data_IF_015254054854
#
_entry.id   IF_015254054854
#
_cell.length_a   1.000
_cell.length_b   1.000
_cell.length_c   1.000
_cell.angle_alpha   90.00
_cell.angle_beta   90.00
_cell.angle_gamma   90.00
#
_symmetry.space_group_name_H-M   'P 1'
#
loop_
_entity.id
_entity.type
_entity.pdbx_description
1 polymer ?
#
# COMPACT_ATOMS: atom_id res chain seq x y z
N UNK A 1 -49.74 -43.17 56.61
CA UNK A 1 -48.92 -42.22 56.10
C UNK A 1 -47.66 -42.33 55.81
N UNK A 2 -47.69 -42.76 54.26
CA UNK A 2 -46.68 -42.45 53.58
C UNK A 2 -45.61 -41.51 53.24
N UNK A 3 -44.33 -41.52 53.09
CA UNK A 3 -43.28 -40.72 53.36
C UNK A 3 -43.15 -39.94 51.59
N UNK A 4 -43.23 -38.81 51.52
CA UNK A 4 -43.05 -38.28 50.39
C UNK A 4 -40.94 -38.13 50.02
N UNK A 5 -41.36 -39.21 48.90
CA UNK A 5 -39.36 -39.49 48.39
C UNK A 5 -39.48 -38.04 47.79
N UNK A 6 -38.35 -37.29 48.20
CA UNK A 6 -38.63 -35.74 47.46
C UNK A 6 -36.78 -36.17 46.29
N UNK A 7 -37.19 -37.32 45.58
CA UNK A 7 -35.76 -37.26 44.60
C UNK A 7 -35.37 -35.88 44.29
N UNK A 8 -34.09 -35.28 44.76
CA UNK A 8 -33.09 -34.16 44.03
C UNK A 8 -32.77 -34.33 42.57
N UNK A 9 -33.55 -34.19 41.10
CA UNK A 9 -33.18 -34.83 39.93
C UNK A 9 -32.56 -33.47 39.85
N UNK A 10 -31.09 -33.10 38.92
CA UNK A 10 -31.21 -32.45 37.71
C UNK A 10 -29.70 -31.22 38.44
N UNK A 11 -29.18 -31.66 39.17
CA UNK A 11 -27.69 -30.59 38.76
C UNK A 11 -26.88 -30.69 38.40
N UNK A 12 -26.21 -32.41 37.41
CA UNK A 12 -25.34 -32.73 37.05
C UNK A 12 -25.46 -32.20 35.57
N UNK A 13 -26.91 -31.57 35.09
CA UNK A 13 -27.02 -31.71 33.88
C UNK A 13 -26.81 -29.95 33.40
N UNK A 14 -27.09 -29.45 34.27
CA UNK A 14 -26.99 -27.87 34.19
C UNK A 14 -25.58 -27.13 34.15
N UNK A 15 -24.66 -27.97 35.12
CA UNK A 15 -23.03 -27.77 34.98
C UNK A 15 -22.66 -28.05 33.58
N UNK A 16 -23.31 -29.02 33.25
CA UNK A 16 -22.57 -29.64 31.67
C UNK A 16 -23.13 -28.34 30.32
N UNK A 17 -24.35 -27.87 30.68
CA UNK A 17 -24.88 -26.75 29.60
C UNK A 17 -24.28 -25.44 29.60
N UNK A 18 -24.10 -25.28 31.03
CA UNK A 18 -22.56 -23.89 31.74
C UNK A 18 -21.26 -24.01 31.18
N UNK A 19 -20.67 -24.92 31.27
CA UNK A 19 -19.46 -25.21 30.84
C UNK A 19 -19.70 -24.97 28.90
N UNK A 20 -20.48 -25.97 28.50
CA UNK A 20 -20.55 -25.88 26.68
C UNK A 20 -20.59 -24.57 26.64
N UNK A 21 -21.69 -23.30 27.02
CA UNK A 21 -22.11 -22.38 26.81
C UNK A 21 -20.58 -21.26 27.21
N UNK A 22 -19.58 -21.35 28.34
CA UNK A 22 -18.78 -20.68 28.31
C UNK A 22 -17.55 -21.25 27.29
N UNK A 23 -17.19 -22.30 26.93
CA UNK A 23 -16.64 -22.92 26.02
C UNK A 23 -17.03 -22.63 24.54
N UNK A 24 -18.19 -22.26 24.35
CA UNK A 24 -18.68 -20.96 22.98
C UNK A 24 -18.21 -20.00 23.11
N UNK A 25 -18.48 -19.43 23.99
CA UNK A 25 -18.24 -17.41 24.02
C UNK A 25 -16.60 -17.55 24.16
N UNK A 26 -15.69 -17.96 24.92
CA UNK A 26 -14.51 -18.29 24.63
C UNK A 26 -14.09 -18.56 23.22
N UNK A 27 -14.60 -19.36 22.76
CA UNK A 27 -13.90 -19.58 21.10
C UNK A 27 -14.57 -18.00 20.36
N UNK A 28 -16.01 -18.29 20.50
CA UNK A 28 -16.08 -16.84 20.03
C UNK A 28 -15.23 -15.38 19.86
N UNK A 29 -14.68 -15.33 21.23
CA UNK A 29 -14.01 -13.95 21.73
C UNK A 29 -12.66 -13.99 21.34
N UNK A 30 -12.36 -15.56 20.99
CA UNK A 30 -10.86 -15.77 20.50
C UNK A 30 -10.63 -15.72 19.19
N UNK A 31 -11.54 -15.22 18.38
CA UNK A 31 -12.01 -14.88 17.23
C UNK A 31 -11.18 -13.73 16.79
N UNK A 32 -11.29 -12.82 17.39
CA UNK A 32 -11.23 -11.09 17.38
C UNK A 32 -9.99 -11.17 17.03
N UNK A 33 -8.93 -11.66 16.91
CA UNK A 33 -7.38 -11.57 16.54
C UNK A 33 -7.09 -12.33 14.82
N UNK A 34 -7.64 -11.62 14.05
CA UNK A 34 -7.68 -11.95 12.75
C UNK A 34 -6.56 -10.54 12.76
N UNK A 35 -5.46 -11.53 12.62
CA UNK A 35 -4.47 -10.74 11.72
C UNK A 35 -4.54 -9.98 10.60
N UNK A 36 -5.50 -8.71 10.89
CA UNK A 36 -5.99 -8.22 9.42
C UNK A 36 -5.10 -7.17 9.10
N UNK A 37 -4.74 -7.59 8.22
CA UNK A 37 -3.43 -6.50 7.40
C UNK A 37 -4.06 -5.18 7.09
N UNK A 38 -3.47 -4.24 7.69
CA UNK A 38 -4.06 -2.74 7.68
C UNK A 38 -4.22 -2.55 6.33
N UNK A 39 -5.11 -2.21 5.50
CA UNK A 39 -5.14 -1.82 4.20
C UNK A 39 -5.39 0.01 4.18
N UNK A 40 -4.84 0.68 3.54
CA UNK A 40 -5.46 2.07 3.30
C UNK A 40 -5.40 2.27 1.96
N UNK A 41 -6.37 3.02 1.78
CA UNK A 41 -6.48 3.51 0.42
C UNK A 41 -7.54 4.60 0.32
N UNK A 42 -6.82 5.83 -0.84
CA UNK A 42 -6.97 7.15 -0.90
C UNK A 42 -7.03 6.98 -2.30
N UNK A 43 -8.67 7.76 -2.75
CA UNK A 43 -9.09 8.17 -3.96
C UNK A 43 -8.77 9.50 -4.45
N UNK A 44 -7.91 9.63 -5.17
CA UNK A 44 -7.71 10.84 -6.20
C UNK A 44 -8.49 11.58 -7.17
N UNK A 45 -8.69 12.97 -7.30
CA UNK A 45 -9.83 13.18 -8.21
C UNK A 45 -8.68 13.11 -9.19
N UNK A 46 -9.36 12.59 -10.34
CA UNK A 46 -9.27 12.63 -11.87
C UNK A 46 -8.81 14.15 -12.73
N UNK A 47 -7.77 14.16 -13.48
CA UNK A 47 -7.29 15.45 -13.83
C UNK A 47 -6.46 16.68 -13.24
N UNK A 48 -5.90 16.11 -12.22
CA UNK A 48 -5.09 16.64 -11.31
C UNK A 48 -3.48 16.45 -11.91
N UNK A 49 -2.95 15.96 -12.79
CA UNK A 49 -1.99 15.42 -13.68
C UNK A 49 -1.34 16.91 -13.86
N UNK A 50 -0.12 17.30 -13.79
CA UNK A 50 0.58 18.75 -14.38
C UNK A 50 1.60 18.41 -15.30
N UNK A 51 1.95 19.49 -15.97
CA UNK A 51 2.87 19.34 -16.81
C UNK A 51 4.12 19.99 -16.47
N UNK A 52 5.57 19.53 -16.76
CA UNK A 52 6.61 20.37 -16.29
C UNK A 52 7.50 20.66 -17.33
N UNK A 53 8.10 21.78 -17.86
CA UNK A 53 9.10 21.98 -18.83
C UNK A 53 10.43 22.58 -18.57
N UNK A 54 11.43 22.46 -18.78
CA UNK A 54 12.53 23.04 -18.54
C UNK A 54 12.64 24.64 -18.03
N UNK A 55 11.74 25.24 -18.86
CA UNK A 55 11.87 26.88 -18.51
C UNK A 55 10.75 27.19 -17.97
N UNK A 56 10.05 26.47 -17.52
CA UNK A 56 8.81 26.57 -16.42
C UNK A 56 9.21 27.09 -14.77
N UNK A 57 8.68 28.48 -14.14
CA UNK A 57 9.46 28.43 -13.46
C UNK A 57 8.45 27.45 -12.08
N UNK A 58 7.17 27.15 -12.86
CA UNK A 58 5.75 26.46 -12.39
C UNK A 58 5.17 25.37 -12.88
N UNK A 59 4.85 24.45 -12.56
CA UNK A 59 3.72 23.18 -12.82
C UNK A 59 2.57 24.01 -13.45
N UNK A 60 2.63 23.64 -15.41
CA UNK A 60 0.80 23.55 -15.63
C UNK A 60 0.13 22.56 -15.55
N UNK A 61 -1.26 23.17 -15.15
CA UNK A 61 -2.37 21.81 -15.09
C UNK A 61 -2.73 21.86 -16.55
N UNK A 62 -2.53 20.13 -16.71
CA UNK A 62 -2.56 19.54 -17.58
C UNK A 62 -3.97 18.13 -17.28
N UNK A 63 -5.14 18.25 -17.31
CA UNK A 63 -6.35 17.74 -17.17
C UNK A 63 -6.81 16.78 -18.06
N UNK A 64 -6.32 17.08 -19.49
CA UNK A 64 -6.96 16.09 -20.26
C UNK A 64 -6.00 14.70 -20.37
N UNK A 65 -4.69 15.11 -19.87
CA UNK A 65 -3.58 14.01 -19.53
C UNK A 65 -4.04 12.82 -18.96
N UNK A 66 -4.80 11.47 -19.47
CA UNK A 66 -4.94 10.08 -18.88
C UNK A 66 -4.04 9.32 -18.54
N UNK A 67 -3.07 9.13 -19.39
CA UNK A 67 -1.62 8.38 -19.35
C UNK A 67 -0.93 9.27 -17.85
N UNK A 68 -0.72 8.25 -16.82
CA UNK A 68 -0.42 8.53 -15.48
C UNK A 68 -0.99 8.97 -14.63
N UNK A 69 -2.16 9.79 -14.95
CA UNK A 69 -3.12 10.04 -13.90
C UNK A 69 -3.54 9.25 -13.19
N UNK A 70 -3.33 9.34 -11.67
CA UNK A 70 -3.83 8.44 -10.61
C UNK A 70 -5.02 8.60 -10.01
N UNK A 71 -5.87 7.98 -9.93
CA UNK A 71 -7.09 8.12 -9.41
C UNK A 71 -7.26 7.38 -7.95
N UNK A 72 -6.55 6.68 -7.84
CA UNK A 72 -6.87 5.38 -6.73
C UNK A 72 -5.14 4.93 -5.88
N UNK A 73 -5.00 5.34 -5.13
CA UNK A 73 -3.98 4.30 -4.15
C UNK A 73 -4.32 3.81 -3.30
N UNK A 74 -4.00 2.31 -2.90
CA UNK A 74 -4.10 1.32 -1.95
C UNK A 74 -2.40 0.71 -1.51
N UNK A 75 -2.65 0.44 0.11
CA UNK A 75 -1.39 0.11 0.58
C UNK A 75 -2.02 -1.26 1.58
N UNK A 76 -1.59 -2.21 1.51
CA UNK A 76 -1.78 -3.53 2.23
C UNK A 76 -0.33 -3.67 3.09
N UNK A 77 -0.61 -3.98 3.98
CA UNK A 77 0.84 -3.53 5.13
C UNK A 77 0.64 -5.32 5.57
N UNK A 78 0.89 -6.24 5.58
CA UNK A 78 0.45 -7.74 5.65
C UNK A 78 1.64 -8.43 6.35
N UNK A 79 1.61 -9.20 7.34
CA UNK A 79 2.93 -9.89 7.68
C UNK A 79 4.17 -10.51 7.16
N UNK A 80 3.75 -10.80 5.99
CA UNK A 80 4.87 -11.03 5.45
C UNK A 80 5.72 -9.45 4.37
N UNK A 81 4.70 -8.89 4.06
CA UNK A 81 5.15 -7.63 2.62
C UNK A 81 4.13 -6.62 2.58
N UNK A 82 4.38 -5.21 2.00
CA UNK A 82 3.99 -4.08 1.58
C UNK A 82 3.63 -4.43 0.09
N UNK A 83 2.45 -4.21 0.02
CA UNK A 83 1.78 -4.25 -1.53
C UNK A 83 1.34 -2.77 -1.75
N UNK A 84 1.81 -1.96 -3.03
CA UNK A 84 1.29 -0.48 -3.09
C UNK A 84 0.71 -1.19 -4.46
N UNK A 85 -0.53 -0.68 -4.44
CA UNK A 85 -1.76 -0.62 -5.60
C UNK A 85 -1.44 0.83 -5.77
N UNK A 86 -1.32 1.51 -7.41
CA UNK A 86 -1.29 2.75 -8.24
C UNK A 86 -2.38 2.47 -9.24
N UNK A 87 -3.28 2.82 -9.00
CA UNK A 87 -4.64 2.52 -10.08
C UNK A 87 -4.96 3.95 -10.75
N UNK A 88 -4.08 3.78 -12.16
CA UNK A 88 -4.17 4.96 -13.22
C UNK A 88 -5.33 4.79 -13.81
N UNK A 89 -5.75 6.34 -14.43
CA UNK A 89 -6.98 6.26 -15.63
C UNK A 89 -6.31 5.63 -16.81
N UNK A 90 -5.49 5.57 -17.20
CA UNK A 90 -4.89 5.27 -18.49
C UNK A 90 -3.06 4.57 -17.77
N UNK A 91 -2.74 3.44 -17.82
CA UNK A 91 -1.29 2.97 -18.06
C UNK A 91 -0.75 3.58 -19.04
N UNK A 92 0.56 3.73 -18.61
CA UNK A 92 1.12 4.66 -19.76
C UNK A 92 1.77 3.43 -20.70
N UNK A 93 2.29 4.01 -22.17
CA UNK A 93 2.66 2.84 -22.99
C UNK A 93 3.94 3.42 -23.52
N UNK A 94 4.21 4.81 -22.68
CA UNK A 94 5.62 5.41 -23.88
C UNK A 94 6.63 5.32 -22.09
N UNK A 95 7.36 6.21 -22.56
CA UNK A 95 8.28 6.41 -21.43
C UNK A 95 8.20 6.77 -19.88
N UNK A 96 8.16 5.86 -18.67
CA UNK A 96 7.50 6.46 -17.43
C UNK A 96 7.93 5.98 -16.14
N UNK A 97 8.10 6.43 -15.41
CA UNK A 97 8.49 6.32 -14.20
C UNK A 97 7.35 6.36 -12.39
N UNK A 98 6.82 5.52 -12.09
CA UNK A 98 6.36 5.26 -10.93
C UNK A 98 7.48 5.40 -9.49
N UNK A 99 7.24 5.98 -8.41
CA UNK A 99 7.33 6.20 -7.34
C UNK A 99 7.17 5.58 -5.91
N UNK A 100 7.65 4.82 -5.51
CA UNK A 100 7.02 4.55 -4.07
C UNK A 100 8.18 4.97 -3.11
N UNK A 101 7.66 6.37 -2.63
CA UNK A 101 8.76 6.34 -1.12
C UNK A 101 8.04 5.48 0.07
N UNK A 102 9.01 4.47 0.63
CA UNK A 102 8.33 3.74 1.86
C UNK A 102 8.92 4.20 2.91
N UNK A 103 8.42 4.44 3.58
CA UNK A 103 9.29 5.27 5.48
C UNK A 103 8.71 4.22 6.41
N UNK A 104 9.76 3.68 7.14
CA UNK A 104 9.55 3.15 8.00
C UNK A 104 9.98 3.40 9.57
N UNK A 105 10.03 3.38 10.76
CA UNK A 105 10.47 3.83 12.14
C UNK A 105 12.05 3.93 11.96
N UNK A 106 12.76 3.59 11.11
CA UNK A 106 14.14 3.44 11.18
C UNK A 106 14.90 4.23 10.09
N UNK A 107 14.18 3.92 8.70
CA UNK A 107 14.86 4.62 7.60
C UNK A 107 13.66 4.92 6.04
N UNK A 108 13.86 5.06 5.43
CA UNK A 108 13.05 5.38 3.85
C UNK A 108 13.72 4.79 3.17
N UNK A 109 13.14 4.22 2.37
CA UNK A 109 13.08 3.15 0.83
C UNK A 109 12.63 4.10 -0.15
N UNK A 110 13.31 3.94 -1.75
CA UNK A 110 12.70 4.44 -2.64
C UNK A 110 12.66 2.93 -3.36
N UNK A 111 10.95 2.97 -3.96
CA UNK A 111 11.14 1.59 -5.32
C UNK A 111 10.06 2.66 -6.22
N UNK A 112 11.43 2.21 -7.64
CA UNK A 112 10.97 2.97 -8.50
C UNK A 112 11.11 1.69 -9.84
N UNK A 113 9.64 1.59 -9.96
CA UNK A 113 9.24 0.97 -11.35
C UNK A 113 9.44 2.30 -12.62
N UNK A 114 10.42 1.57 -13.61
CA UNK A 114 10.68 2.78 -15.08
C UNK A 114 10.26 1.90 -15.91
N UNK A 115 10.21 2.95 -16.86
CA UNK A 115 10.30 2.19 -18.74
C UNK A 115 10.59 3.08 -19.30
N UNK A 116 11.71 3.11 -20.14
CA UNK A 116 12.33 3.60 -20.36
C UNK A 116 13.45 2.94 -22.60
N UNK A 117 12.60 3.44 -23.29
CA UNK A 117 13.33 2.46 -24.82
C UNK A 117 12.89 1.47 -24.20
N UNK A 118 11.74 0.87 -24.14
CA UNK A 118 11.39 -0.35 -24.33
C UNK A 118 12.05 -1.25 -23.21
N UNK A 119 13.23 -1.11 -22.48
CA UNK A 119 13.61 -1.02 -21.03
C UNK A 119 12.52 -1.28 -20.28
N UNK A 120 12.59 -2.26 -19.39
CA UNK A 120 11.64 -2.22 -18.17
C UNK A 120 12.85 -2.41 -16.93
N UNK A 121 12.61 -1.78 -15.50
CA UNK A 121 13.35 -1.97 -14.70
C UNK A 121 12.04 -1.77 -13.02
N UNK A 122 12.98 -2.19 -12.18
CA UNK A 122 12.38 -2.14 -10.92
C UNK A 122 13.85 -2.01 -10.23
N UNK A 123 14.07 -0.66 -9.75
CA UNK A 123 15.22 -0.43 -8.50
C UNK A 123 14.27 -0.30 -7.09
N UNK A 124 15.16 -0.47 -6.23
CA UNK A 124 14.86 -0.49 -5.25
C UNK A 124 16.33 0.30 -4.06
N UNK A 125 16.69 1.08 -3.69
CA UNK A 125 17.32 1.95 -2.67
C UNK A 125 16.88 2.54 -1.35
N UNK A 126 18.12 3.13 -0.75
CA UNK A 126 17.53 3.97 0.71
C UNK A 126 17.74 5.36 -0.03
N UNK A 127 16.17 6.03 0.37
CA UNK A 127 15.99 7.13 0.55
C UNK A 127 17.43 8.73 0.52
N UNK A 128 17.93 8.06 2.05
CA UNK A 128 19.03 9.44 2.85
C UNK A 128 20.13 8.21 2.59
N UNK A 129 20.54 7.37 1.36
CA UNK A 129 22.04 6.67 1.28
C UNK A 129 22.25 7.00 -0.02
N UNK A 130 23.36 6.57 -0.20
CA UNK A 130 24.53 6.24 -1.58
C UNK A 130 23.78 6.47 -2.76
N UNK A 131 22.56 6.07 -3.02
CA UNK A 131 21.75 5.82 -4.20
C UNK A 131 21.53 4.44 -4.66
N UNK A 132 22.86 3.44 -3.84
CA UNK A 132 23.14 2.16 -4.48
C UNK A 132 21.79 1.25 -4.12
N UNK A 133 21.71 0.46 -5.37
CA UNK A 133 20.45 -0.50 -5.30
C UNK A 133 20.57 -1.80 -4.05
N UNK A 134 19.23 -1.79 -3.38
CA UNK A 134 19.55 -3.02 -2.68
C UNK A 134 18.95 -4.00 -3.37
N UNK A 135 19.83 -5.38 -3.12
CA UNK A 135 19.50 -6.40 -3.36
C UNK A 135 18.13 -6.83 -2.50
N UNK A 136 17.38 -6.66 -2.95
CA UNK A 136 15.89 -7.34 -2.67
C UNK A 136 15.37 -9.03 -3.11
N UNK A 137 15.47 -10.06 -2.95
CA UNK A 137 14.72 -11.38 -3.09
C UNK A 137 13.46 -11.04 -2.90
N UNK A 138 12.49 -11.39 -3.89
CA UNK A 138 10.74 -11.61 -4.30
C UNK A 138 10.32 -9.79 -4.20
N UNK A 139 11.32 -8.48 -4.33
CA UNK A 139 10.61 -7.78 -4.88
C UNK A 139 9.99 -7.71 -6.15
N UNK A 140 8.70 -7.17 -6.80
CA UNK A 140 8.18 -7.34 -7.89
C UNK A 140 7.25 -5.76 -8.02
N UNK A 141 7.48 -6.00 -9.37
CA UNK A 141 6.63 -4.93 -10.17
C UNK A 141 5.36 -5.45 -11.55
N UNK A 142 4.01 -5.34 -11.22
CA UNK A 142 3.32 -5.86 -12.39
C UNK A 142 2.21 -4.83 -12.73
N UNK A 143 1.48 -4.86 -13.76
CA UNK A 143 0.66 -4.20 -14.33
C UNK A 143 -0.77 -5.29 -14.45
N UNK A 144 -1.78 -5.22 -13.86
CA UNK A 144 -2.92 -5.59 -13.48
C UNK A 144 -4.22 -4.45 -13.79
N UNK A 145 -4.60 -4.77 -15.20
CA UNK A 145 -5.53 -3.88 -15.68
C UNK A 145 -4.95 -2.69 -15.83
N UNK A 146 -5.51 -1.79 -15.21
CA UNK A 146 -5.13 0.48 -15.26
C UNK A 146 -4.14 0.12 -13.69
N UNK A 147 -3.91 -0.60 -13.39
CA UNK A 147 -2.94 -0.72 -11.87
C UNK A 147 -1.59 -1.10 -12.08
N UNK A 148 -0.84 -0.08 -11.84
CA UNK A 148 0.32 -0.48 -11.08
C UNK A 148 0.85 -1.55 -9.62
N UNK A 149 1.00 -2.71 -9.88
CA UNK A 149 0.82 -3.34 -8.29
C UNK A 149 2.42 -3.57 -7.95
N UNK A 150 3.20 -2.80 -7.34
CA UNK A 150 4.27 -3.06 -6.29
C UNK A 150 4.49 -4.15 -5.05
N UNK A 151 5.42 -4.85 -5.03
CA UNK A 151 5.56 -5.23 -4.19
C UNK A 151 6.69 -5.88 -3.77
N UNK A 152 7.02 -5.39 -1.95
CA UNK A 152 8.21 -5.34 -1.31
C UNK A 152 8.21 -6.18 -0.37
N UNK A 153 8.60 -7.57 -0.11
CA UNK A 153 8.95 -8.45 1.14
C UNK A 153 9.33 -7.17 2.84
N UNK A 154 9.00 -7.44 3.80
CA UNK A 154 9.35 -6.80 4.63
C UNK A 154 10.80 -6.47 5.27
N UNK A 155 11.03 -8.00 4.89
CA UNK A 155 12.36 -8.33 5.20
C UNK A 155 13.54 -7.78 4.68
N UNK A 156 12.97 -7.24 3.86
CA UNK A 156 14.07 -6.23 2.41
C UNK A 156 13.83 -4.45 3.16
N UNK A 157 12.45 -4.40 4.09
CA UNK A 157 12.76 -3.27 4.81
C UNK A 157 12.66 -3.52 6.25
N UNK A 158 13.80 -4.75 6.70
CA UNK A 158 14.07 -4.36 8.27
C UNK A 158 12.86 -5.02 9.25
N UNK A 159 11.55 -5.44 8.60
CA UNK A 159 10.91 -5.94 9.16
C UNK A 159 9.91 -5.42 10.17
N UNK A 160 9.74 -3.99 9.60
CA UNK A 160 9.66 -2.74 10.26
C UNK A 160 7.34 -2.96 10.77
N UNK A 161 7.17 -2.69 11.97
CA UNK A 161 5.78 -2.95 12.70
C UNK A 161 4.83 -1.99 11.63
N UNK A 162 5.60 -1.03 10.72
CA UNK A 162 4.35 0.08 10.48
C UNK A 162 4.99 0.73 9.71
N UNK A 163 4.59 1.40 8.43
CA UNK A 163 4.87 1.92 7.65
C UNK A 163 4.15 3.06 7.10
N UNK A 164 5.01 4.73 6.31
CA UNK A 164 3.84 5.62 5.57
C UNK A 164 4.36 5.09 4.04
N UNK A 165 3.38 5.80 3.45
CA UNK A 165 4.04 5.14 1.82
C UNK A 165 3.06 6.16 0.74
N UNK A 166 4.67 7.17 0.47
CA UNK A 166 4.10 8.20 -1.05
C UNK A 166 4.05 7.78 -2.12
N UNK A 167 3.52 7.82 -3.21
CA UNK A 167 3.25 7.46 -4.24
C UNK A 167 3.22 8.59 -5.60
N UNK A 168 4.16 8.76 -6.71
CA UNK A 168 3.91 9.17 -7.50
C UNK A 168 4.11 8.77 -9.01
N UNK A 169 3.38 9.36 -10.37
CA UNK A 169 3.81 8.94 -11.82
C UNK A 169 4.63 10.00 -12.47
N UNK A 170 5.20 9.61 -12.78
CA UNK A 170 5.58 10.64 -13.99
C UNK A 170 6.04 9.91 -15.69
N UNK A 171 5.52 10.70 -16.75
CA UNK A 171 5.15 10.63 -17.89
C UNK A 171 5.87 11.64 -19.15
N UNK A 172 6.98 11.35 -19.65
CA UNK A 172 7.80 11.80 -20.58
C UNK A 172 6.96 11.47 -21.78
N UNK A 173 7.03 12.63 -22.58
CA UNK A 173 6.85 13.15 -23.59
C UNK A 173 8.35 12.50 -24.99
N UNK A 174 8.21 12.02 -26.09
CA UNK A 174 9.49 11.84 -27.04
C UNK A 174 10.24 12.17 -27.07
N UNK A 175 10.23 13.54 -26.64
CA UNK A 175 11.79 14.14 -26.46
C UNK A 175 12.21 14.91 -25.29
N UNK A 176 11.30 14.17 -24.12
CA UNK A 176 11.86 14.46 -22.94
C UNK A 176 11.75 15.88 -22.77
N UNK A 177 11.55 16.59 -23.23
CA UNK A 177 11.25 17.83 -22.49
C UNK A 177 9.93 18.34 -22.13
N UNK A 178 8.94 17.68 -22.03
CA UNK A 178 7.64 17.61 -21.28
C UNK A 178 7.62 16.55 -20.16
N UNK A 179 7.43 16.82 -19.27
CA UNK A 179 7.41 15.80 -17.73
C UNK A 179 5.91 16.24 -16.94
N UNK A 180 5.27 14.79 -17.84
CA UNK A 180 3.81 14.87 -17.21
C UNK A 180 3.87 14.50 -15.51
N UNK A 181 3.40 14.60 -14.71
CA UNK A 181 3.56 14.17 -13.07
C UNK A 181 2.36 14.31 -12.36
N UNK A 182 1.96 13.52 -11.87
CA UNK A 182 0.91 13.21 -10.85
C UNK A 182 1.72 12.27 -9.49
N UNK A 183 1.03 13.46 -8.12
CA UNK A 183 1.66 12.77 -6.89
C UNK A 183 0.08 12.21 -6.29
N UNK A 184 -0.14 10.82 -5.90
CA UNK A 184 -1.32 10.23 -5.65
C UNK A 184 -1.87 11.05 -4.17
N UNK A 185 -1.20 11.63 -3.77
CA UNK A 185 -1.68 12.49 -2.43
C UNK A 185 -1.50 14.12 -2.27
N UNK A 186 -1.19 14.58 -3.78
CA UNK A 186 -2.11 16.33 -3.57
C UNK A 186 -0.94 16.80 -3.00
N UNK A 187 0.49 17.37 -2.76
CA UNK A 187 0.76 18.59 -2.63
C UNK A 187 1.15 19.17 -3.71
N UNK A 188 1.34 18.54 -5.07
CA UNK A 188 2.29 18.65 -6.11
C UNK A 188 3.44 17.92 -6.26
N UNK A 189 4.16 17.64 -7.20
CA UNK A 189 5.18 17.14 -7.32
C UNK A 189 6.97 18.01 -7.30
N UNK A 190 6.94 17.95 -5.49
CA UNK A 190 8.62 18.17 -5.11
C UNK A 190 9.16 16.64 -5.68
N UNK A 191 10.28 16.42 -6.69
CA UNK A 191 10.96 15.37 -6.88
C UNK A 191 11.05 14.79 -5.35
N UNK A 192 11.61 15.39 -4.01
CA UNK A 192 12.46 15.27 -3.04
C UNK A 192 11.43 14.95 -2.24
N UNK A 193 9.80 15.17 -2.16
CA UNK A 193 8.96 14.86 -1.31
C UNK A 193 7.78 14.57 -1.50
N UNK A 194 7.37 13.43 -2.43
CA UNK A 194 6.28 12.91 -1.69
C UNK A 194 5.26 13.02 -0.88
N UNK A 195 4.28 13.01 -0.47
CA UNK A 195 3.58 13.43 0.26
C UNK A 195 3.22 12.04 0.54
N UNK A 196 3.63 11.57 2.14
CA UNK A 196 3.58 10.43 2.82
C UNK A 196 2.04 9.62 3.03
N UNK A 197 1.16 8.75 3.35
CA UNK A 197 0.37 8.26 3.87
C UNK A 197 -0.31 8.73 5.50
N UNK A 198 -0.68 8.36 6.42
CA UNK A 198 -0.72 8.22 7.69
C UNK A 198 -0.30 6.88 7.85
N UNK A 199 -0.19 6.60 9.02
CA UNK A 199 1.11 5.20 9.43
C UNK A 199 -0.10 4.06 9.46
N UNK A 200 0.77 3.39 8.70
CA UNK A 200 -0.15 1.82 8.17
C UNK A 200 0.08 0.61 9.05
N UNK A 201 -0.16 0.41 10.37
CA UNK A 201 0.33 -0.99 10.48
C UNK A 201 0.58 -2.00 9.86
N UNK A 202 1.23 -3.34 10.29
CA UNK A 202 1.46 -4.63 9.83
C UNK A 202 -0.26 -5.28 10.69
N UNK A 203 -1.03 -5.79 9.50
CA UNK A 203 -2.20 -6.54 10.23
C UNK A 203 -1.07 -8.25 10.23
#
# INVERSE_FOLDING_TARGET
MTPLDSRIFGMPALRRLLAVLALAVAVLLSSAGIASAQNWSLADPKGDVVSITEDASEPVPAPNRRAGDVWRTSVSHTATKVVIRVTMQAVPTRDWSAFAQIRTPRTSFDLVQFKFDGFRGLSFSKTNGSGAEIRCRGKSSRIDGTALVLTVPRTCLGNPASVRVGVGVVVYDQDMEIIYADDALRRGIGLDDLRLSPLIRRG
#
